data_IF_787361160666
#
_entry.id   IF_787361160666
#
_cell.length_a   1.000
_cell.length_b   1.000
_cell.length_c   1.000
_cell.angle_alpha   90.00
_cell.angle_beta   90.00
_cell.angle_gamma   90.00
#
_symmetry.space_group_name_H-M   'P 1'
#
loop_
_entity.id
_entity.type
_entity.pdbx_description
1 polymer ?
#
# COMPACT_ATOMS: atom_id res chain seq x y z
N UNK A 1 -6.37 7.63 9.87
CA UNK A 1 -5.38 7.61 10.58
C UNK A 1 -4.99 7.01 12.02
N UNK A 2 -4.32 6.50 12.24
CA UNK A 2 -3.76 5.96 13.58
C UNK A 2 -2.84 6.97 14.14
N UNK A 3 -2.34 7.05 15.23
CA UNK A 3 -1.56 7.97 16.03
C UNK A 3 -0.29 7.01 15.89
N UNK A 4 0.14 5.93 15.20
CA UNK A 4 1.24 5.46 15.35
C UNK A 4 2.01 5.60 13.69
N UNK A 5 1.08 6.13 12.34
CA UNK A 5 1.15 6.53 11.36
C UNK A 5 1.40 8.03 11.80
N UNK A 6 1.42 9.01 12.38
CA UNK A 6 1.67 10.16 12.68
C UNK A 6 3.36 10.20 13.48
N UNK A 7 3.47 9.25 14.17
CA UNK A 7 5.22 9.12 14.08
C UNK A 7 6.09 8.34 13.36
N UNK A 8 5.44 8.73 12.34
CA UNK A 8 6.07 7.53 11.21
C UNK A 8 6.24 9.14 10.41
N UNK A 9 5.52 9.65 10.04
CA UNK A 9 5.42 11.35 9.57
C UNK A 9 6.19 12.13 10.32
N UNK A 10 6.34 11.94 11.45
CA UNK A 10 7.55 12.14 12.25
C UNK A 10 8.67 12.26 11.86
N UNK A 11 8.79 10.92 11.95
CA UNK A 11 9.97 10.40 11.97
C UNK A 11 11.26 10.57 10.19
N UNK A 12 10.27 10.95 9.12
CA UNK A 12 10.42 11.04 8.08
C UNK A 12 10.62 12.31 7.94
N UNK A 13 10.18 13.39 8.38
CA UNK A 13 10.61 14.86 8.41
C UNK A 13 11.77 15.19 9.37
N UNK A 14 11.47 14.37 10.52
CA UNK A 14 13.24 14.23 11.62
C UNK A 14 14.75 13.92 10.00
N UNK A 15 14.29 13.02 9.22
CA UNK A 15 14.90 12.47 8.32
C UNK A 15 15.44 13.03 6.90
N UNK A 16 14.14 14.39 7.09
CA UNK A 16 14.46 15.63 5.88
C UNK A 16 13.95 15.28 5.00
N UNK A 17 12.78 14.45 5.05
CA UNK A 17 11.49 13.83 4.59
C UNK A 17 10.54 14.74 4.62
N UNK A 18 9.69 15.51 3.56
CA UNK A 18 8.02 16.10 3.28
C UNK A 18 7.80 14.58 3.36
N UNK A 19 6.58 15.78 4.22
CA UNK A 19 5.69 14.04 4.37
C UNK A 19 3.91 14.67 3.50
N UNK A 20 3.45 13.98 2.70
CA UNK A 20 1.43 14.04 2.28
C UNK A 20 1.12 13.49 3.24
N UNK A 21 0.37 13.66 3.39
CA UNK A 21 -1.43 13.03 4.37
C UNK A 21 -2.22 12.99 2.64
N UNK A 22 -2.35 12.01 2.20
CA UNK A 22 -3.68 11.15 1.42
C UNK A 22 -4.81 10.50 2.10
N UNK A 23 -6.06 11.55 2.00
CA UNK A 23 -7.30 11.28 2.83
C UNK A 23 -8.38 10.54 1.81
N UNK A 24 -8.28 9.69 1.17
CA UNK A 24 -9.86 9.07 0.29
C UNK A 24 -10.43 8.97 0.78
N UNK A 25 -10.95 8.91 2.55
CA UNK A 25 -12.11 8.68 2.80
C UNK A 25 -12.95 9.85 3.21
N UNK A 26 -12.53 10.84 4.00
CA UNK A 26 -12.71 12.37 4.61
C UNK A 26 -13.67 13.14 3.63
N UNK A 27 -13.41 12.81 1.93
CA UNK A 27 -14.14 13.40 1.00
C UNK A 27 -15.24 12.91 0.63
N UNK A 28 -15.12 11.49 0.88
CA UNK A 28 -16.53 10.98 0.55
C UNK A 28 -17.60 10.51 1.81
N UNK A 29 -17.13 11.41 2.73
CA UNK A 29 -18.43 11.16 3.61
C UNK A 29 -17.65 9.48 4.36
N UNK A 30 -16.43 9.29 4.27
CA UNK A 30 -16.65 7.82 5.24
C UNK A 30 -15.54 8.08 6.25
N UNK A 31 -16.12 6.84 7.13
CA UNK A 31 -14.94 7.09 8.37
C UNK A 31 -14.08 5.88 8.48
N UNK A 32 -14.58 4.86 8.46
CA UNK A 32 -14.13 3.38 8.43
C UNK A 32 -14.24 2.71 6.77
N UNK A 33 -13.57 1.73 6.86
CA UNK A 33 -13.49 0.54 5.80
C UNK A 33 -13.58 -0.66 5.88
N UNK A 34 -13.53 -1.25 8.01
CA UNK A 34 -13.65 -1.79 8.16
C UNK A 34 -15.01 -2.96 8.60
N UNK A 35 -15.26 -4.02 7.91
CA UNK A 35 -16.66 -4.20 7.42
C UNK A 35 -17.11 -3.89 6.25
N UNK A 36 -16.75 -2.95 5.46
CA UNK A 36 -17.78 -2.26 4.45
C UNK A 36 -16.25 -1.95 3.50
N UNK A 37 -16.23 -2.69 3.32
CA UNK A 37 -14.75 -2.34 2.35
C UNK A 37 -15.06 -2.09 0.88
N UNK A 38 -16.05 -2.16 0.27
CA UNK A 38 -16.89 -1.85 -1.04
C UNK A 38 -17.18 -0.04 -1.12
N UNK A 39 -17.30 0.34 0.10
CA UNK A 39 -17.45 1.86 -0.03
C UNK A 39 -16.54 2.71 -0.62
N UNK A 40 -14.95 2.29 -0.62
CA UNK A 40 -14.20 2.97 -1.04
C UNK A 40 -13.04 2.30 -1.37
N UNK A 41 -12.95 1.40 -2.75
CA UNK A 41 -12.17 0.55 -3.72
C UNK A 41 -10.44 0.77 -3.48
N UNK A 42 -9.82 -0.14 -3.52
CA UNK A 42 -8.26 0.04 -3.62
C UNK A 42 -8.00 0.93 -4.89
N UNK A 43 -9.20 0.39 -6.08
CA UNK A 43 -9.23 1.36 -7.20
C UNK A 43 -9.02 2.44 -7.09
N UNK A 44 -10.49 3.25 -6.48
CA UNK A 44 -10.65 4.66 -6.06
C UNK A 44 -9.51 5.51 -5.59
N UNK A 45 -8.52 4.73 -4.46
CA UNK A 45 -7.68 5.25 -3.68
C UNK A 45 -6.32 5.17 -4.58
N UNK A 46 -6.05 4.33 -5.33
CA UNK A 46 -4.56 4.36 -6.31
C UNK A 46 -5.16 5.68 -7.01
N UNK A 47 -6.03 6.09 -8.00
CA UNK A 47 -6.84 7.26 -8.39
C UNK A 47 -6.04 8.04 -7.94
N UNK A 48 -6.83 8.53 -6.57
CA UNK A 48 -6.60 9.37 -5.44
C UNK A 48 -4.84 9.98 -5.35
N UNK A 49 -4.00 8.56 -5.12
CA UNK A 49 -2.83 8.43 -4.68
C UNK A 49 -2.19 9.15 -6.12
N UNK A 50 -2.56 8.98 -7.37
CA UNK A 50 -1.95 9.37 -8.68
C UNK A 50 -2.12 11.45 -9.10
N UNK A 51 -3.52 11.58 -8.43
CA UNK A 51 -3.60 12.62 -8.32
C UNK A 51 -3.12 13.39 -7.52
N UNK A 52 -2.86 12.83 -6.53
CA UNK A 52 -1.93 13.62 -5.34
C UNK A 52 -0.37 13.95 -6.16
N UNK A 53 0.20 12.69 -6.48
CA UNK A 53 1.47 12.69 -7.28
C UNK A 53 1.26 14.02 -8.26
N UNK A 54 0.84 13.77 -8.70
CA UNK A 54 0.35 14.91 -10.00
C UNK A 54 0.53 16.19 -9.55
N UNK A 55 -0.23 17.18 -8.02
CA UNK A 55 -0.40 17.77 -7.86
C UNK A 55 1.01 18.58 -7.21
N UNK A 56 1.86 17.09 -6.06
CA UNK A 56 3.08 17.26 -5.59
C UNK A 56 4.28 17.48 -6.82
N UNK A 57 4.25 16.84 -8.09
CA UNK A 57 5.13 17.16 -9.18
C UNK A 57 5.36 18.31 -9.59
N UNK A 58 4.28 19.25 -9.31
CA UNK A 58 4.31 20.71 -10.07
C UNK A 58 4.74 21.75 -8.93
N UNK A 59 4.69 21.33 -7.53
CA UNK A 59 4.77 22.31 -6.37
C UNK A 59 6.73 22.67 -6.48
N UNK A 60 6.63 23.67 -6.31
CA UNK A 60 8.06 24.49 -6.46
C UNK A 60 9.37 23.85 -5.62
N UNK A 61 8.71 23.34 -4.52
CA UNK A 61 10.07 22.58 -3.45
C UNK A 61 9.71 20.83 -3.31
N UNK A 62 9.45 20.70 -4.05
CA UNK A 62 9.33 19.08 -4.46
C UNK A 62 10.30 18.37 -5.68
N UNK A 63 10.91 17.61 -5.42
CA UNK A 63 11.46 16.79 -6.37
C UNK A 63 10.71 15.99 -7.30
N UNK A 64 10.20 16.24 -8.27
CA UNK A 64 8.78 15.19 -8.60
C UNK A 64 9.61 14.13 -9.20
N UNK A 65 11.28 13.53 -9.12
CA UNK A 65 11.69 12.00 -8.95
C UNK A 65 12.01 11.90 -8.22
N UNK A 66 11.16 12.22 -6.58
CA UNK A 66 11.49 11.61 -5.71
C UNK A 66 10.41 11.55 -4.37
N UNK A 67 9.23 11.58 -5.09
CA UNK A 67 8.25 11.13 -4.78
C UNK A 67 8.12 9.61 -4.07
N UNK A 68 7.95 9.19 -3.02
CA UNK A 68 7.37 7.58 -3.07
C UNK A 68 6.21 7.76 -1.83
N UNK A 69 5.67 6.93 -2.22
CA UNK A 69 4.39 6.32 -1.79
C UNK A 69 4.49 5.19 -0.74
N UNK A 70 3.87 5.49 0.64
CA UNK A 70 4.03 4.40 1.85
C UNK A 70 2.14 4.44 2.51
N UNK A 71 1.99 3.09 2.65
CA UNK A 71 0.82 3.04 3.38
C UNK A 71 0.47 1.51 4.16
N UNK A 72 -0.59 1.69 4.78
CA UNK A 72 -0.76 0.42 5.52
C UNK A 72 -2.25 -0.68 5.77
N UNK A 73 -2.20 -1.49 5.43
CA UNK A 73 -3.24 -2.57 5.21
C UNK A 73 -3.67 -1.79 3.67
N UNK A 74 -5.31 -1.88 3.47
CA UNK A 74 -5.81 -1.32 2.62
C UNK A 74 -4.86 -0.29 1.92
N UNK A 75 -4.57 1.06 2.73
CA UNK A 75 -3.01 1.92 2.10
C UNK A 75 -2.02 1.19 1.63
N UNK A 76 -1.71 -0.03 1.83
CA UNK A 76 -0.50 -0.81 1.76
C UNK A 76 -0.89 -1.69 0.35
N UNK A 77 -2.08 -2.11 0.31
CA UNK A 77 -2.36 -2.49 -0.74
C UNK A 77 -2.86 -1.24 -2.40
N UNK A 78 -3.03 0.08 -1.69
CA UNK A 78 -2.50 0.92 -2.78
C UNK A 78 -1.39 1.39 -3.04
N UNK A 79 -0.32 1.02 -2.10
CA UNK A 79 0.93 1.30 -2.41
C UNK A 79 1.55 0.40 -3.26
N UNK A 80 1.23 -0.75 -3.12
CA UNK A 80 2.03 -2.11 -3.96
C UNK A 80 1.20 -1.97 -5.44
N UNK A 81 0.14 -1.58 -5.57
CA UNK A 81 -0.78 -2.12 -6.93
C UNK A 81 -0.66 -0.58 -7.65
N UNK A 82 -0.54 0.45 -6.99
CA UNK A 82 0.15 1.61 -7.35
C UNK A 82 1.44 1.98 -8.67
N UNK A 83 2.22 0.28 -8.44
CA UNK A 83 3.29 0.33 -9.34
C UNK A 83 2.59 -1.01 -10.57
N UNK A 84 1.20 -1.27 -10.40
CA UNK A 84 0.91 -2.40 -11.41
C UNK A 84 0.58 -1.36 -12.82
N UNK A 85 1.61 -1.40 -14.10
CA UNK A 85 1.47 -1.09 -15.24
C UNK A 85 0.48 -0.92 -15.63
N UNK A 86 -0.69 -1.68 -15.93
CA UNK A 86 -2.08 -1.43 -16.70
C UNK A 86 -2.69 -0.26 -15.84
N UNK A 87 -3.02 -0.10 -14.20
CA UNK A 87 -3.69 0.68 -13.81
C UNK A 87 -2.86 1.55 -14.19
N UNK A 88 -1.27 1.90 -12.91
CA UNK A 88 -0.66 3.00 -13.39
C UNK A 88 -0.49 3.71 -15.20
N UNK A 89 -0.58 3.14 -16.25
CA UNK A 89 -0.29 3.50 -17.35
C UNK A 89 -1.96 4.38 -17.91
N UNK A 90 -3.14 3.71 -17.56
CA UNK A 90 -4.82 4.01 -17.48
C UNK A 90 -4.63 5.90 -17.12
N UNK A 91 -3.93 6.14 -15.67
CA UNK A 91 -3.88 7.45 -15.05
C UNK A 91 -2.42 8.50 -15.36
N UNK A 92 -1.41 8.28 -15.79
CA UNK A 92 -0.52 8.92 -15.76
C UNK A 92 0.91 7.70 -16.36
N UNK A 93 1.43 7.95 -17.86
CA UNK A 93 2.47 7.00 -18.67
C UNK A 93 3.47 7.97 -17.86
N UNK A 94 3.19 8.99 -17.59
CA UNK A 94 4.78 10.06 -17.71
C UNK A 94 5.11 10.34 -15.74
N UNK A 95 4.38 9.70 -15.42
CA UNK A 95 4.86 10.08 -13.94
C UNK A 95 4.99 8.47 -12.80
N UNK A 96 5.62 8.38 -11.78
CA UNK A 96 5.48 7.42 -11.35
C UNK A 96 6.15 7.67 -10.05
N UNK A 97 5.79 7.02 -8.95
CA UNK A 97 6.62 6.72 -7.75
C UNK A 97 7.62 6.45 -7.73
N UNK A 98 8.45 6.89 -6.85
CA UNK A 98 10.14 6.62 -6.71
C UNK A 98 10.54 5.65 -6.38
N UNK A 99 8.90 4.84 -5.36
CA UNK A 99 9.54 3.53 -4.21
C UNK A 99 8.08 3.45 -3.81
N UNK A 100 7.67 1.93 -3.34
CA UNK A 100 6.37 1.48 -2.92
C UNK A 100 7.26 1.46 -1.25
N UNK A 101 6.55 1.10 -0.48
CA UNK A 101 6.86 0.33 1.10
C UNK A 101 5.47 0.93 1.32
N UNK A 102 5.05 -0.58 1.22
CA UNK A 102 3.81 -1.38 1.15
C UNK A 102 4.36 -2.28 2.95
N UNK A 103 3.33 -1.47 4.39
CA UNK A 103 3.11 -2.30 5.21
C UNK A 103 1.29 -3.27 5.45
N UNK A 104 1.96 -4.39 5.13
CA UNK A 104 1.11 -5.55 5.54
C UNK A 104 -0.26 -5.20 4.47
N UNK A 105 0.09 -5.64 3.02
CA UNK A 105 -0.74 -5.32 2.50
C UNK A 105 -1.35 -6.51 1.77
N UNK A 106 -2.39 -6.17 1.16
CA UNK A 106 -3.66 -7.58 0.94
C UNK A 106 -2.54 -8.33 -0.60
N UNK A 107 -2.05 -9.15 -0.34
CA UNK A 107 -1.30 -9.93 -1.55
C UNK A 107 -2.31 -11.19 -2.08
N UNK A 108 -3.05 -11.40 -0.96
CA UNK A 108 -4.36 -12.24 -1.72
C UNK A 108 -4.99 -11.62 -3.12
N UNK A 109 -4.76 -10.28 -3.32
CA UNK A 109 -5.40 -9.89 -4.73
C UNK A 109 -4.22 -10.12 -5.43
N UNK A 110 -5.17 -11.08 -7.22
CA UNK A 110 -4.09 -11.59 -7.89
C UNK A 110 -4.19 -10.78 -8.82
N UNK A 111 -3.22 -9.86 -9.54
CA UNK A 111 -3.17 -8.88 -10.80
C UNK A 111 -3.58 -10.07 -12.11
N UNK A 112 -4.65 -9.29 -12.95
CA UNK A 112 -4.67 -10.44 -14.04
C UNK A 112 -2.81 -10.70 -15.13
N UNK A 113 -1.82 -9.40 -14.87
CA UNK A 113 -0.81 -9.94 -15.23
C UNK A 113 0.35 -9.78 -14.32
N UNK A 114 1.67 -10.47 -14.36
CA UNK A 114 2.69 -9.20 -13.40
C UNK A 114 3.62 -8.14 -13.92
N UNK A 115 2.98 -7.41 -14.75
CA UNK A 115 3.54 -6.06 -15.60
C UNK A 115 3.52 -5.26 -14.31
N UNK A 116 4.70 -4.69 -14.00
CA UNK A 116 4.97 -4.29 -12.84
C UNK A 116 6.36 -3.12 -13.22
N UNK A 117 6.50 -1.72 -12.37
CA UNK A 117 6.70 -0.52 -12.26
C UNK A 117 8.29 -1.29 -12.18
N UNK A 118 9.80 -0.83 -12.66
CA UNK A 118 11.25 -1.05 -11.61
C UNK A 118 11.16 0.16 -10.62
N UNK A 119 10.51 1.12 -10.17
CA UNK A 119 10.29 1.45 -9.06
C UNK A 119 10.72 0.32 -8.11
N UNK A 120 12.01 0.45 -6.80
CA UNK A 120 11.61 -0.17 -5.88
C UNK A 120 10.55 -0.47 -4.99
N UNK A 121 10.17 -1.63 -5.02
CA UNK A 121 9.05 -2.18 -3.91
C UNK A 121 9.72 -2.58 -2.25
N UNK A 122 9.19 -2.47 -1.94
CA UNK A 122 9.16 -3.15 -0.36
C UNK A 122 7.97 -3.79 0.77
N UNK A 123 7.78 -4.69 1.21
CA UNK A 123 7.15 -5.41 1.28
C UNK A 123 7.33 -5.23 3.02
N UNK A 124 6.23 -4.76 3.94
CA UNK A 124 6.76 -5.34 5.45
C UNK A 124 5.45 -6.30 5.90
N UNK A 125 5.65 -7.26 5.86
CA UNK A 125 4.13 -7.88 6.82
C UNK A 125 4.87 -9.01 8.18
N UNK A 126 4.08 -9.20 8.61
CA UNK A 126 3.72 -9.89 10.08
C UNK A 126 3.81 -11.85 9.69
N UNK A 127 4.34 -12.63 10.15
CA UNK A 127 3.87 -13.98 9.69
C UNK A 127 3.09 -14.68 10.62
N UNK A 128 2.28 -13.84 11.42
CA UNK A 128 0.74 -14.53 12.17
C UNK A 128 -0.30 -13.21 11.33
N UNK A 129 0.08 -12.71 10.34
CA UNK A 129 -1.21 -11.92 10.14
C UNK A 129 -2.00 -12.60 9.19
N UNK A 130 -3.41 -12.72 9.67
CA UNK A 130 -4.11 -13.84 9.17
C UNK A 130 -5.59 -13.03 8.06
N UNK A 131 -5.41 -11.28 8.84
CA UNK A 131 -5.75 -10.74 7.85
C UNK A 131 -5.28 -10.07 6.32
N UNK A 132 -4.04 -9.93 6.46
CA UNK A 132 -3.50 -9.94 5.28
C UNK A 132 -2.67 -10.66 4.76
N UNK A 133 -2.57 -11.94 4.78
CA UNK A 133 -1.51 -13.74 5.00
C UNK A 133 -0.27 -13.02 4.49
N UNK A 134 1.15 -13.66 5.04
CA UNK A 134 1.96 -13.62 4.58
C UNK A 134 2.41 -14.15 3.12
N UNK A 135 2.22 -15.51 3.14
CA UNK A 135 2.11 -16.42 2.15
C UNK A 135 2.02 -15.76 0.64
N UNK A 136 0.61 -15.27 0.72
CA UNK A 136 0.61 -14.77 -0.92
C UNK A 136 1.57 -13.65 -0.82
N UNK A 137 1.82 -12.78 -0.32
CA UNK A 137 2.91 -12.03 -0.24
C UNK A 137 4.00 -12.52 -0.60
N UNK A 138 4.65 -13.44 -0.39
CA UNK A 138 5.82 -14.17 -0.27
C UNK A 138 5.83 -14.78 -1.88
N UNK A 139 4.63 -15.40 -2.38
CA UNK A 139 4.19 -16.04 -3.75
C UNK A 139 4.28 -14.93 -4.51
N UNK A 140 3.61 -13.68 -4.21
CA UNK A 140 3.89 -12.47 -5.26
C UNK A 140 5.45 -12.28 -5.65
N UNK A 141 6.14 -12.00 -4.61
CA UNK A 141 7.52 -11.49 -4.57
C UNK A 141 8.36 -12.78 -5.54
N UNK A 142 8.04 -13.79 -5.30
CA UNK A 142 8.68 -14.93 -5.99
C UNK A 142 8.57 -14.66 -7.37
N UNK A 143 7.56 -14.22 -7.99
CA UNK A 143 7.35 -14.34 -9.21
C UNK A 143 7.12 -13.05 -10.16
N UNK A 144 7.51 -11.73 -8.78
CA UNK A 144 7.73 -9.97 -9.73
C UNK A 144 9.62 -10.54 -9.70
N UNK A 145 10.54 -10.92 -8.62
CA UNK A 145 11.62 -10.41 -8.59
C UNK A 145 12.50 -10.60 -9.88
N UNK A 146 12.15 -11.91 -10.60
CA UNK A 146 12.69 -11.60 -12.15
C UNK A 146 12.88 -10.64 -12.93
N UNK A 147 11.61 -9.93 -12.89
CA UNK A 147 11.86 -8.62 -13.80
C UNK A 147 11.24 -7.34 -13.22
N UNK A 148 11.11 -7.62 -11.73
CA UNK A 148 10.60 -6.20 -10.79
C UNK A 148 11.76 -5.80 -9.43
N UNK A 149 12.18 -4.77 -9.22
CA UNK A 149 12.94 -4.61 -8.04
C UNK A 149 12.08 -4.40 -6.90
N UNK A 150 11.46 -5.61 -6.09
CA UNK A 150 10.78 -6.25 -5.45
C UNK A 150 11.24 -6.89 -4.43
N UNK A 151 11.09 -6.47 -2.82
CA UNK A 151 11.55 -7.47 -1.49
C UNK A 151 10.51 -7.45 -0.66
N UNK A 152 10.66 -8.19 0.35
CA UNK A 152 9.43 -8.55 1.40
C UNK A 152 10.32 -8.81 2.19
N UNK A 153 10.25 -8.34 3.39
CA UNK A 153 10.11 -8.41 5.04
C UNK A 153 9.32 -8.76 5.68
N UNK A 154 9.41 -10.23 5.97
CA UNK A 154 8.47 -11.24 7.07
C UNK A 154 9.19 -11.18 8.56
N UNK A 155 7.87 -10.46 9.61
CA UNK A 155 8.73 -10.15 10.73
C UNK A 155 8.24 -11.37 11.34
N UNK A 156 8.60 -12.11 12.43
CA UNK A 156 8.70 -13.84 13.27
C UNK A 156 7.49 -13.41 14.15
N UNK A 157 6.72 -13.86 14.49
CA UNK A 157 5.76 -13.78 15.91
C UNK A 157 4.84 -12.42 15.79
N UNK A 158 4.56 -11.68 14.26
CA UNK A 158 4.43 -10.44 14.50
C UNK A 158 2.68 -10.55 13.70
N UNK A 159 1.62 -9.93 14.41
CA UNK A 159 0.50 -9.61 13.28
C UNK A 159 0.02 -9.04 12.81
N UNK A 160 -0.86 -8.41 12.00
CA UNK A 160 -1.59 -7.22 11.51
C UNK A 160 -1.39 -6.05 12.50
N UNK A 161 -0.74 -5.00 11.51
CA UNK A 161 -0.48 -3.91 12.82
C UNK A 161 0.87 -3.86 13.57
N UNK A 162 1.65 -5.10 13.23
CA UNK A 162 2.72 -5.20 14.15
C UNK A 162 3.36 -3.92 14.66
N UNK A 163 3.53 -2.86 13.72
CA UNK A 163 3.98 -1.83 13.84
C UNK A 163 3.78 -0.73 15.10
N UNK A 164 2.16 -0.86 15.55
CA UNK A 164 1.31 -0.28 16.42
C UNK A 164 1.76 -0.82 17.87
N UNK A 165 2.32 0.61 18.70
CA UNK A 165 2.37 -0.08 20.30
C UNK A 165 1.12 -0.26 20.89
N UNK A 166 0.79 -1.52 20.71
CA UNK A 166 -0.18 -2.02 21.60
C UNK A 166 -0.06 -3.46 21.85
N UNK A 167 -1.11 -3.97 22.91
CA UNK A 167 -1.01 -5.57 22.61
C UNK A 167 -1.90 -6.20 21.33
N UNK A 168 -1.87 -6.96 21.32
CA UNK A 168 -2.22 -8.16 20.30
C UNK A 168 -3.91 -8.26 21.04
N UNK A 169 -4.57 -7.89 19.97
CA UNK A 169 -6.21 -7.76 20.36
C UNK A 169 -6.61 -8.63 18.82
N UNK A 170 -7.53 -9.91 19.41
CA UNK A 170 -9.22 -9.81 18.84
C UNK A 170 -9.45 -8.80 18.05
N UNK A 171 -10.07 -8.44 16.96
CA UNK A 171 -11.06 -7.94 16.44
C UNK A 171 -12.13 -8.22 15.39
N UNK A 172 -13.42 -8.54 16.43
CA UNK A 172 -14.40 -9.32 15.67
C UNK A 172 -15.52 -8.83 14.99
N UNK A 173 -14.55 -7.74 14.24
CA UNK A 173 -15.16 -6.67 12.86
C UNK A 173 -14.19 -7.58 11.98
N UNK A 174 -13.35 -8.10 12.10
CA UNK A 174 -11.85 -8.02 11.31
C UNK A 174 -12.30 -9.61 10.19
N UNK A 175 -12.11 -9.29 9.29
CA UNK A 175 -12.14 -10.79 8.21
C UNK A 175 -10.75 -11.25 8.38
N UNK A 176 -10.99 -12.78 8.07
CA UNK A 176 -9.76 -13.94 8.19
C UNK A 176 -9.77 -14.15 6.61
N UNK A 177 -8.73 -13.40 6.05
CA UNK A 177 -8.54 -14.29 4.53
C UNK A 177 -7.66 -15.08 3.92
N UNK A 178 -6.91 -15.77 5.22
CA UNK A 178 -5.85 -16.88 5.00
C UNK A 178 -5.99 -17.49 3.91
N UNK A 179 -7.37 -18.38 3.22
CA UNK A 179 -7.61 -19.25 2.01
C UNK A 179 -8.23 -18.38 1.24
N UNK A 180 -8.00 -16.89 1.13
CA UNK A 180 -8.77 -16.23 0.10
C UNK A 180 -7.86 -15.92 -1.23
N UNK A 181 -8.22 -15.74 -1.84
CA UNK A 181 -7.95 -15.20 -3.24
C UNK A 181 -8.58 -14.17 -4.11
N UNK A 182 -8.53 -12.76 -4.29
CA UNK A 182 -9.14 -12.39 -5.36
C UNK A 182 -8.50 -11.99 -6.68
N UNK A 183 -9.43 -11.47 -7.89
CA UNK A 183 -8.84 -11.46 -8.98
C UNK A 183 -8.90 -10.01 -9.21
N UNK A 184 -8.06 -9.13 -9.49
CA UNK A 184 -8.14 -7.99 -10.31
C UNK A 184 -7.46 -7.99 -11.14
N UNK A 185 -8.41 -7.03 -12.52
CA UNK A 185 -8.34 -6.84 -14.06
C UNK A 185 -7.99 -5.32 -14.18
N UNK A 186 -7.07 -4.74 -15.02
CA UNK A 186 -7.55 -3.39 -15.26
C UNK A 186 -8.58 -2.82 -15.84
N UNK A 187 -10.15 -3.75 -16.16
CA UNK A 187 -10.87 -3.28 -16.86
C UNK A 187 -12.02 -2.17 -16.19
#
# INVERSE_FOLDING_TARGET
WADHHYEYLKMYREMGIATFELNSFKSRGISSTVGTQNEVTIAAMIVDSYMALKKLSTHPLIDKNRISITGWSLGGGVTLFSAWLPVKNKFNKNLSFASHLAYYPPCFIEPENLEFSKSPIHILIGELDNWTPAPPCEMLVEKLKINTNINITVYDNSHHSFDKNSPVIRNEEAYNFSDCIFKMTSD
#
